data_IF_177978238185
#
_entry.id   IF_177978238185
#
_cell.length_a   1.000
_cell.length_b   1.000
_cell.length_c   1.000
_cell.angle_alpha   90.00
_cell.angle_beta   90.00
_cell.angle_gamma   90.00
#
_symmetry.space_group_name_H-M   'P 1'
#
loop_
_entity.id
_entity.type
_entity.pdbx_description
1 polymer ?
#
# COMPACT_ATOMS: atom_id res chain seq x y z
N UNK A 1 1.63 0.47 -17.82
CA UNK A 1 0.88 1.87 -18.49
C UNK A 1 1.20 2.96 -17.13
N UNK A 2 1.83 3.75 -16.96
CA UNK A 2 1.71 4.84 -15.89
C UNK A 2 0.58 5.53 -15.91
N UNK A 3 -0.04 5.01 -14.69
CA UNK A 3 -1.57 5.50 -14.34
C UNK A 3 -1.37 6.71 -13.66
N UNK A 4 -1.57 8.11 -14.36
CA UNK A 4 -1.43 9.68 -14.08
C UNK A 4 -2.42 10.14 -13.24
N UNK A 5 -1.61 10.48 -11.39
CA UNK A 5 -2.55 10.03 -10.65
C UNK A 5 -2.98 11.84 -10.47
N UNK A 6 -2.58 12.63 -11.14
CA UNK A 6 -3.35 13.82 -11.07
C UNK A 6 -3.23 14.56 -12.78
N UNK A 7 -4.00 15.05 -12.82
CA UNK A 7 -5.22 15.75 -14.05
C UNK A 7 -4.49 17.18 -14.04
N UNK A 8 -4.07 18.05 -15.10
CA UNK A 8 -3.93 19.46 -15.16
C UNK A 8 -4.81 19.70 -15.49
N UNK A 9 -6.15 20.91 -15.08
CA UNK A 9 -6.90 21.72 -15.91
C UNK A 9 -6.73 21.98 -17.07
N UNK A 10 -7.12 22.20 -18.43
CA UNK A 10 -7.28 22.96 -19.39
C UNK A 10 -8.58 23.92 -19.98
N UNK A 11 -8.10 24.61 -20.56
CA UNK A 11 -9.70 26.13 -20.86
C UNK A 11 -10.59 24.96 -21.55
N UNK A 12 -11.93 25.04 -20.97
CA UNK A 12 -13.07 24.43 -21.16
C UNK A 12 -13.12 22.52 -21.01
N UNK A 13 -12.55 22.51 -19.72
CA UNK A 13 -12.66 21.16 -19.31
C UNK A 13 -13.73 21.39 -17.98
N UNK A 14 -13.91 20.32 -17.82
CA UNK A 14 -15.38 20.53 -16.92
C UNK A 14 -15.11 18.95 -15.88
N UNK A 15 -15.11 18.86 -14.32
CA UNK A 15 -14.51 17.50 -13.97
C UNK A 15 -15.83 16.30 -14.32
N UNK A 16 -16.70 16.48 -14.98
CA UNK A 16 -17.21 15.29 -15.52
C UNK A 16 -16.44 15.33 -16.74
N UNK A 17 -16.07 15.88 -17.71
CA UNK A 17 -15.00 15.36 -18.43
C UNK A 17 -13.94 14.62 -18.39
N UNK A 18 -13.37 15.03 -17.45
CA UNK A 18 -11.72 14.76 -17.22
C UNK A 18 -12.10 13.29 -16.56
N UNK A 19 -13.30 13.43 -15.31
CA UNK A 19 -13.64 11.66 -14.82
C UNK A 19 -13.81 11.06 -15.66
N UNK A 20 -14.41 11.51 -17.20
CA UNK A 20 -14.93 10.13 -18.14
C UNK A 20 -13.59 9.76 -18.81
N UNK A 21 -12.57 11.05 -19.17
CA UNK A 21 -11.41 10.75 -19.23
C UNK A 21 -10.39 9.42 -18.98
N UNK A 22 -10.59 9.36 -17.61
CA UNK A 22 -9.96 9.26 -16.68
C UNK A 22 -10.92 7.51 -15.95
N UNK A 23 -11.75 7.40 -16.98
CA UNK A 23 -12.51 6.17 -16.79
C UNK A 23 -13.07 6.33 -15.05
N UNK A 24 -13.37 7.66 -14.44
CA UNK A 24 -13.74 7.06 -12.93
C UNK A 24 -14.99 8.39 -12.82
N UNK A 25 -15.65 8.22 -11.96
CA UNK A 25 -16.89 9.12 -11.88
C UNK A 25 -16.76 10.29 -11.18
N UNK A 26 -17.45 11.01 -11.59
CA UNK A 26 -17.56 12.72 -10.66
C UNK A 26 -17.19 12.42 -9.07
N UNK A 27 -18.13 11.44 -8.66
CA UNK A 27 -18.43 11.02 -7.25
C UNK A 27 -17.01 10.64 -6.50
N UNK A 28 -16.36 10.21 -7.37
CA UNK A 28 -14.69 9.48 -6.77
C UNK A 28 -13.94 10.90 -7.13
N UNK A 29 -13.94 11.78 -8.28
CA UNK A 29 -12.83 12.97 -8.20
C UNK A 29 -13.60 13.56 -7.00
N UNK A 30 -14.88 14.13 -6.43
CA UNK A 30 -15.05 14.82 -5.49
C UNK A 30 -14.57 14.45 -4.21
N UNK A 31 -14.70 13.04 -3.92
CA UNK A 31 -14.32 12.22 -2.67
C UNK A 31 -12.44 12.33 -2.90
N UNK A 32 -11.99 12.46 -3.79
CA UNK A 32 -10.82 12.43 -3.56
C UNK A 32 -9.72 13.71 -3.68
N UNK A 33 -10.65 15.17 -3.61
CA UNK A 33 -10.11 16.26 -4.50
C UNK A 33 -11.19 17.55 -2.90
N UNK A 34 -11.24 16.96 -1.92
CA UNK A 34 -11.97 17.98 -0.90
C UNK A 34 -11.57 19.26 -0.55
N UNK A 35 -10.74 19.49 -1.28
CA UNK A 35 -10.36 20.75 -1.08
C UNK A 35 -10.77 21.91 -2.64
N UNK A 36 -11.95 20.88 -3.29
CA UNK A 36 -12.72 21.38 -4.38
C UNK A 36 -14.50 22.18 -3.93
N UNK A 37 -14.44 23.02 -2.80
CA UNK A 37 -15.74 23.49 -2.17
C UNK A 37 -16.57 23.96 -3.10
N UNK A 38 -16.62 23.83 -4.71
CA UNK A 38 -17.44 23.70 -5.74
C UNK A 38 -16.73 23.36 -7.19
N UNK A 39 -17.63 22.16 -7.05
CA UNK A 39 -17.45 21.29 -8.34
C UNK A 39 -17.85 21.89 -10.04
N UNK A 40 -18.60 22.71 -9.87
CA UNK A 40 -18.50 23.82 -10.63
C UNK A 40 -17.45 24.88 -11.27
N UNK A 41 -16.84 24.98 -10.48
CA UNK A 41 -15.71 25.87 -10.77
C UNK A 41 -14.17 25.45 -10.25
N UNK A 42 -13.82 24.96 -11.45
CA UNK A 42 -12.22 24.69 -11.89
C UNK A 42 -11.83 25.60 -12.44
N UNK A 43 -10.46 25.45 -12.89
CA UNK A 43 -9.54 27.14 -13.58
C UNK A 43 -8.12 26.23 -13.98
N UNK A 44 -8.02 26.45 -15.53
CA UNK A 44 -7.29 25.95 -15.79
C UNK A 44 -5.58 25.99 -15.40
N UNK A 45 -4.85 25.43 -15.39
CA UNK A 45 -3.57 25.05 -14.54
C UNK A 45 -4.02 24.29 -13.20
N UNK A 46 -4.89 24.07 -12.79
CA UNK A 46 -5.47 23.74 -11.20
C UNK A 46 -5.15 22.31 -11.68
N UNK A 47 -4.98 21.05 -10.20
CA UNK A 47 -4.13 20.21 -10.47
C UNK A 47 -5.24 19.48 -9.79
N UNK A 48 -6.21 18.55 -10.59
CA UNK A 48 -7.04 17.50 -10.12
C UNK A 48 -6.62 15.94 -10.03
N UNK A 49 -6.89 15.46 -8.97
CA UNK A 49 -6.69 14.09 -8.38
C UNK A 49 -7.57 13.21 -8.90
N UNK A 50 -6.89 12.27 -9.93
CA UNK A 50 -7.89 11.55 -10.90
C UNK A 50 -8.14 9.84 -10.57
N UNK A 51 -6.91 9.67 -9.98
CA UNK A 51 -6.90 8.30 -9.41
C UNK A 51 -7.47 8.31 -8.29
N UNK A 52 -7.80 7.15 -7.65
CA UNK A 52 -8.13 6.92 -6.24
C UNK A 52 -6.55 7.32 -5.21
N UNK A 53 -6.53 7.93 -4.26
CA UNK A 53 -5.74 7.88 -3.41
C UNK A 53 -5.13 6.70 -3.21
N UNK A 54 -3.87 6.29 -3.56
CA UNK A 54 -3.59 4.76 -3.52
C UNK A 54 -3.59 4.39 -2.19
N UNK A 55 -4.12 3.77 -1.33
CA UNK A 55 -4.16 3.09 0.23
C UNK A 55 -2.30 2.53 -0.56
N UNK A 56 -2.04 1.63 -1.48
CA UNK A 56 -1.29 1.59 -1.73
C UNK A 56 -0.36 2.98 -1.89
N UNK A 57 0.02 3.03 -0.69
CA UNK A 57 1.09 4.20 -0.46
C UNK A 57 2.57 3.82 -1.00
N UNK A 58 4.01 4.26 -0.52
CA UNK A 58 5.11 3.89 -0.74
C UNK A 58 5.35 2.46 -0.39
N UNK A 59 4.19 1.78 0.45
CA UNK A 59 4.05 0.59 1.18
C UNK A 59 2.74 0.14 0.65
N UNK A 60 3.17 -1.35 1.08
CA UNK A 60 1.72 -2.38 0.77
C UNK A 60 0.43 -2.53 1.91
N UNK A 61 -0.20 -2.67 2.05
CA UNK A 61 -1.40 -2.16 2.72
C UNK A 61 -1.53 -3.48 3.75
N UNK A 62 -1.76 -3.80 4.54
CA UNK A 62 -2.15 -5.23 5.46
C UNK A 62 -2.85 -5.77 4.46
N UNK A 63 -2.47 -7.25 3.87
CA UNK A 63 -3.06 -7.95 3.08
C UNK A 63 -3.86 -9.05 4.07
N UNK A 64 -4.34 -8.45 5.73
CA UNK A 64 -4.92 -9.53 6.20
C UNK A 64 -4.55 -11.18 6.95
N UNK A 65 -4.21 -11.21 7.85
CA UNK A 65 -3.74 -12.14 8.56
C UNK A 65 -4.16 -13.46 8.14
N UNK A 66 -5.50 -13.81 7.67
CA UNK A 66 -5.30 -15.15 7.12
C UNK A 66 -4.62 -15.57 5.54
N UNK A 67 -4.18 -14.14 4.98
CA UNK A 67 -2.90 -14.65 3.52
C UNK A 67 -1.14 -15.18 4.20
N UNK A 68 -1.37 -14.83 5.47
CA UNK A 68 0.14 -15.80 6.26
C UNK A 68 -0.07 -16.76 7.37
N UNK A 69 -1.43 -17.34 6.91
CA UNK A 69 -1.82 -18.20 7.22
C UNK A 69 -1.62 -19.74 6.46
N UNK A 70 -2.04 -19.33 5.11
CA UNK A 70 -1.11 -20.65 3.64
C UNK A 70 0.11 -20.21 3.24
N UNK A 71 0.37 -21.82 2.52
CA UNK A 71 1.64 -21.82 2.01
C UNK A 71 1.39 -20.60 0.91
N UNK A 72 1.61 -19.30 0.74
CA UNK A 72 1.09 -18.43 -0.25
C UNK A 72 2.61 -18.33 -0.71
N UNK A 73 2.54 -18.08 -2.42
CA UNK A 73 3.61 -17.38 -3.30
C UNK A 73 3.51 -15.84 -3.55
N UNK A 74 3.83 -15.10 -3.36
CA UNK A 74 3.62 -13.61 -3.76
C UNK A 74 5.31 -13.05 -3.68
N UNK A 75 4.75 -11.71 -4.45
CA UNK A 75 6.10 -10.81 -4.37
C UNK A 75 6.02 -10.53 -3.38
N UNK A 76 4.71 -9.97 -2.07
CA UNK A 76 4.69 -9.39 -1.13
C UNK A 76 5.26 -9.78 0.31
N UNK A 77 5.86 -11.30 -0.31
CA UNK A 77 6.44 -12.54 1.05
C UNK A 77 7.71 -11.59 0.91
N UNK A 78 8.25 -11.89 -0.08
CA UNK A 78 9.86 -11.57 -0.61
C UNK A 78 10.19 -9.95 -0.10
N UNK A 79 9.16 -9.03 -0.37
CA UNK A 79 9.19 -7.77 -0.24
C UNK A 79 9.32 -7.29 1.52
N UNK A 80 8.39 -8.17 2.22
CA UNK A 80 8.39 -8.39 3.74
C UNK A 80 9.84 -8.64 4.44
N UNK A 81 9.92 -9.68 3.39
CA UNK A 81 11.12 -10.85 3.73
C UNK A 81 12.89 -9.59 3.86
N UNK A 82 12.98 -9.36 2.45
CA UNK A 82 13.67 -7.76 2.75
C UNK A 82 13.61 -6.32 4.03
N UNK A 83 12.56 -6.34 4.08
CA UNK A 83 12.48 -5.04 5.17
C UNK A 83 12.83 -5.74 6.60
N UNK A 84 12.25 -7.12 6.82
CA UNK A 84 12.78 -7.76 8.04
C UNK A 84 14.45 -8.10 8.16
N UNK A 85 15.15 -8.29 6.97
CA UNK A 85 16.14 -7.62 7.08
C UNK A 85 16.80 -6.72 7.44
N UNK A 86 16.69 -5.41 6.90
CA UNK A 86 17.15 -3.96 6.77
C UNK A 86 16.81 -3.43 8.17
N UNK A 87 15.74 -3.99 8.88
CA UNK A 87 15.48 -4.22 10.72
C UNK A 87 16.24 -5.33 11.75
N UNK A 88 16.79 -6.03 10.74
CA UNK A 88 17.54 -6.60 11.47
C UNK A 88 17.05 -7.62 12.27
N UNK A 89 15.67 -8.22 11.78
CA UNK A 89 15.17 -9.18 12.39
C UNK A 89 14.77 -10.03 11.37
N UNK A 90 16.28 -10.74 11.05
CA UNK A 90 16.16 -11.89 9.78
C UNK A 90 15.96 -13.38 10.91
N UNK A 91 15.71 -14.16 10.28
CA UNK A 91 16.03 -15.82 10.88
C UNK A 91 16.32 -16.43 9.19
N UNK A 92 16.65 -15.97 8.24
CA UNK A 92 17.05 -16.40 6.84
C UNK A 92 18.25 -17.18 6.85
N UNK A 93 18.66 -18.24 6.06
CA UNK A 93 19.65 -19.30 5.58
C UNK A 93 20.29 -18.48 4.42
N UNK A 94 19.36 -18.31 3.28
CA UNK A 94 20.15 -17.55 2.33
C UNK A 94 19.62 -16.51 1.73
N UNK A 95 18.59 -15.96 2.45
CA UNK A 95 17.43 -14.64 1.69
C UNK A 95 16.08 -14.88 1.97
N UNK A 96 15.14 -14.07 2.18
CA UNK A 96 13.90 -14.17 1.73
C UNK A 96 13.27 -14.85 -0.04
N UNK A 97 12.70 -15.41 -0.10
CA UNK A 97 12.13 -16.01 -1.33
C UNK A 97 10.24 -15.37 -1.42
N UNK A 98 9.86 -15.50 -2.41
CA UNK A 98 8.53 -15.27 -2.64
C UNK A 98 7.22 -16.19 -1.82
N UNK A 99 7.36 -17.60 -1.02
CA UNK A 99 7.14 -18.48 -0.44
C UNK A 99 6.80 -18.18 1.02
N UNK A 100 5.78 -18.11 1.29
CA UNK A 100 5.50 -17.74 3.30
C UNK A 100 6.24 -18.80 3.96
N UNK A 101 6.97 -18.46 4.73
CA UNK A 101 7.94 -19.99 5.57
C UNK A 101 7.66 -19.77 6.78
N UNK A 102 8.29 -20.88 7.60
CA UNK A 102 8.48 -20.67 8.83
C UNK A 102 9.71 -19.76 9.41
N UNK A 103 10.54 -19.54 8.14
CA UNK A 103 11.47 -18.09 8.66
C UNK A 103 11.40 -16.85 8.39
N UNK A 104 10.12 -16.49 7.33
CA UNK A 104 9.03 -15.86 7.86
C UNK A 104 8.55 -15.36 8.98
N UNK A 105 7.51 -16.28 9.66
CA UNK A 105 6.88 -16.91 10.61
C UNK A 105 8.22 -16.29 11.70
N UNK A 106 9.22 -16.40 11.99
CA UNK A 106 10.17 -16.18 12.80
C UNK A 106 11.47 -15.18 12.71
N UNK A 107 11.38 -14.35 11.51
CA UNK A 107 11.71 -13.03 11.25
C UNK A 107 11.01 -12.40 11.71
N UNK A 108 9.54 -12.20 11.53
CA UNK A 108 8.33 -11.39 12.23
C UNK A 108 8.20 -11.63 13.54
N UNK A 109 8.55 -12.55 14.01
CA UNK A 109 8.25 -12.64 15.56
C UNK A 109 9.66 -12.04 15.98
N UNK A 110 10.72 -11.55 15.55
CA UNK A 110 11.41 -10.77 16.17
C UNK A 110 11.61 -9.38 16.00
N UNK A 111 10.59 -9.00 14.74
CA UNK A 111 10.31 -7.73 14.53
C UNK A 111 8.76 -7.33 15.16
N UNK A 112 8.03 -8.27 15.93
CA UNK A 112 6.98 -7.94 16.77
C UNK A 112 7.61 -7.39 17.98
N UNK A 113 8.18 -8.33 18.73
CA UNK A 113 9.38 -8.20 19.58
C UNK A 113 10.00 -6.69 19.62
N UNK A 114 11.02 -6.13 18.65
CA UNK A 114 11.38 -5.19 18.52
C UNK A 114 10.70 -3.97 18.79
N UNK A 115 9.44 -4.07 18.25
CA UNK A 115 8.24 -3.56 18.60
C UNK A 115 7.71 -2.90 19.51
N UNK A 116 7.77 -3.70 20.75
CA UNK A 116 8.00 -4.32 22.22
C UNK A 116 6.33 -4.98 22.46
N UNK A 117 5.63 -5.75 21.30
CA UNK A 117 4.75 -6.79 21.19
C UNK A 117 5.23 -7.77 22.39
N UNK A 118 4.07 -8.79 22.72
CA UNK A 118 4.73 -9.57 23.69
C UNK A 118 3.49 -10.92 23.83
N UNK A 119 3.64 -11.87 23.89
CA UNK A 119 2.90 -13.00 24.34
C UNK A 119 1.96 -13.33 22.91
N UNK A 120 0.65 -13.28 22.84
CA UNK A 120 0.20 -13.40 21.47
C UNK A 120 0.90 -12.80 20.16
N UNK A 121 0.75 -11.66 20.48
CA UNK A 121 0.76 -10.66 19.55
C UNK A 121 2.04 -10.30 19.18
N UNK A 122 2.92 -11.73 19.73
CA UNK A 122 4.69 -11.50 18.78
C UNK A 122 4.81 -12.82 18.36
N UNK A 123 4.04 -13.43 18.22
CA UNK A 123 3.82 -14.77 17.35
C UNK A 123 4.41 -15.20 16.26
N UNK A 124 4.51 -13.93 15.08
CA UNK A 124 5.26 -14.58 14.12
C UNK A 124 3.60 -14.33 13.34
N UNK A 125 2.96 -13.98 13.18
CA UNK A 125 2.12 -13.78 12.09
C UNK A 125 1.75 -12.84 11.82
N UNK A 126 1.84 -11.64 10.84
CA UNK A 126 1.54 -10.23 10.66
C UNK A 126 -0.09 -9.78 11.05
N UNK A 127 0.03 -8.55 11.86
CA UNK A 127 -0.83 -7.94 12.24
C UNK A 127 -0.45 -6.60 11.73
N UNK A 128 -1.82 -6.19 11.60
CA UNK A 128 -2.26 -4.51 11.01
C UNK A 128 -1.03 -3.52 11.44
N UNK A 129 -0.82 -3.47 12.64
CA UNK A 129 0.05 -2.82 13.40
C UNK A 129 0.97 -2.82 13.55
N UNK A 130 2.11 -4.02 13.33
CA UNK A 130 2.99 -4.09 13.25
C UNK A 130 3.58 -4.27 11.66
N UNK A 131 2.56 -5.11 10.86
CA UNK A 131 3.06 -4.35 9.44
C UNK A 131 2.76 -3.10 8.52
N UNK A 132 1.60 -2.10 9.52
CA UNK A 132 2.21 -0.74 9.21
C UNK A 132 3.95 -0.10 9.53
N UNK A 133 4.07 -0.84 10.35
CA UNK A 133 5.30 -0.23 10.94
C UNK A 133 6.57 -0.75 9.99
N UNK A 134 6.48 -2.05 9.19
CA UNK A 134 7.20 -2.33 8.68
C UNK A 134 7.07 -2.06 7.25
N UNK A 135 6.70 -1.17 7.42
CA UNK A 135 6.96 0.14 5.36
C UNK A 135 7.05 -0.89 4.46
N UNK A 136 6.70 -2.27 4.04
CA UNK A 136 6.60 -3.37 3.17
C UNK A 136 6.61 -2.42 2.05
N UNK A 137 7.30 -2.65 1.03
CA UNK A 137 7.61 -1.97 -0.51
C UNK A 137 5.96 -2.48 -1.01
N UNK A 138 5.46 -1.00 -1.44
CA UNK A 138 4.37 -1.33 -2.75
C UNK A 138 4.68 -2.76 -3.92
N UNK A 139 4.34 -3.67 -4.24
CA UNK A 139 4.61 -4.60 -5.21
C UNK A 139 3.76 -4.23 -6.14
N UNK A 140 3.81 -4.03 -7.41
CA UNK A 140 2.83 -3.95 -8.63
C UNK A 140 3.29 -5.29 -9.41
N UNK A 141 1.69 -6.06 -9.26
CA UNK A 141 2.13 -6.94 -10.28
C UNK A 141 1.66 -6.82 -11.79
#
# INVERSE_FOLDING_TARGET
MEKTEFYVVKHGDTLAKIASMHHVTLGQILEWNPEIENPDIIHPGQRIRVAAPSMHGEFEPFPGSDFFQSSVTSPVIEAMGFRLIEEECSAYAAGPDSQWSEADRKSYAMWQRKLGFTGHDADGTPGRKSWERLHVPAVFE
#
